data_IF_343640852153
#
_entry.id   IF_343640852153
#
_cell.length_a   1.000
_cell.length_b   1.000
_cell.length_c   1.000
_cell.angle_alpha   90.00
_cell.angle_beta   90.00
_cell.angle_gamma   90.00
#
_symmetry.space_group_name_H-M   'P 1'
#
loop_
_entity.id
_entity.type
_entity.pdbx_description
1 polymer ?
#
# COMPACT_ATOMS: atom_id res chain seq x y z
N UNK A 1 -17.70 47.37 21.23
CA UNK A 1 -17.41 47.57 22.83
C UNK A 1 -18.95 48.40 22.97
N UNK A 2 -18.96 47.23 23.73
CA UNK A 2 -20.72 47.84 24.66
C UNK A 2 -20.49 46.61 26.29
N UNK A 3 -20.13 47.19 27.16
CA UNK A 3 -19.83 46.84 28.51
C UNK A 3 -21.52 46.13 29.35
N UNK A 4 -21.63 45.25 29.77
CA UNK A 4 -22.60 45.42 30.72
C UNK A 4 -22.47 43.88 31.99
N UNK A 5 -22.50 44.32 33.06
CA UNK A 5 -22.34 43.13 34.29
C UNK A 5 -23.95 43.18 34.94
N UNK A 6 -23.97 42.02 35.00
CA UNK A 6 -25.03 41.95 36.42
C UNK A 6 -24.94 40.34 37.03
N UNK A 7 -24.53 40.41 38.29
CA UNK A 7 -25.26 40.65 39.77
C UNK A 7 -26.14 39.07 39.62
N UNK A 8 -25.69 38.54 41.03
CA UNK A 8 -26.49 37.33 41.53
C UNK A 8 -27.51 37.66 42.17
N UNK A 9 -28.61 36.92 42.51
CA UNK A 9 -28.94 36.81 44.06
C UNK A 9 -28.87 35.04 44.93
N UNK A 10 -28.64 35.34 46.04
CA UNK A 10 -28.54 34.26 46.81
C UNK A 10 -29.77 33.44 47.02
N UNK A 11 -30.40 32.23 47.40
CA UNK A 11 -31.13 32.18 48.04
C UNK A 11 -30.67 30.95 49.69
N UNK A 12 -31.20 31.43 50.96
CA UNK A 12 -31.09 30.62 51.86
C UNK A 12 -32.21 30.65 52.43
N UNK A 13 -32.64 29.69 53.64
CA UNK A 13 -33.14 29.11 54.41
C UNK A 13 -34.20 28.23 54.09
N UNK A 14 -34.65 27.20 55.49
CA UNK A 14 -34.42 26.94 56.47
C UNK A 14 -34.49 25.60 57.31
N UNK A 15 -33.88 25.33 58.56
CA UNK A 15 -34.70 24.13 59.55
C UNK A 15 -35.47 25.23 60.48
N UNK A 16 -36.15 23.63 60.91
CA UNK A 16 -36.71 23.81 62.20
C UNK A 16 -35.84 23.43 63.50
N UNK A 17 -35.92 24.11 64.66
CA UNK A 17 -35.49 23.89 65.72
C UNK A 17 -36.85 23.39 66.61
N UNK A 18 -36.41 22.28 67.55
CA UNK A 18 -37.09 22.41 69.14
C UNK A 18 -36.32 22.07 70.19
N UNK A 19 -36.80 22.83 70.99
CA UNK A 19 -36.07 23.14 72.16
C UNK A 19 -36.37 22.07 73.48
N UNK A 20 -35.62 21.46 74.12
CA UNK A 20 -35.35 21.84 75.86
C UNK A 20 -36.17 21.32 76.54
N UNK A 21 -35.37 20.73 77.64
CA UNK A 21 -36.18 19.99 79.06
C UNK A 21 -35.02 19.48 79.68
N UNK A 22 -34.48 19.78 81.19
CA UNK A 22 -33.25 19.63 81.97
C UNK A 22 -33.14 18.59 82.66
N UNK A 23 -32.06 18.19 83.57
CA UNK A 23 -31.64 17.51 84.23
C UNK A 23 -31.71 15.83 84.72
N UNK A 24 -30.14 16.02 85.34
CA UNK A 24 -29.93 14.37 85.72
C UNK A 24 -29.51 14.80 87.77
N UNK A 25 -29.16 13.73 88.11
CA UNK A 25 -28.56 12.80 88.15
C UNK A 25 -29.05 11.37 89.57
N UNK A 26 -28.37 9.88 89.02
CA UNK A 26 -27.87 9.17 90.01
C UNK A 26 -28.81 8.28 90.64
N UNK A 27 -28.12 6.66 90.22
CA UNK A 27 -27.66 5.85 91.19
C UNK A 27 -29.12 5.52 92.43
N UNK A 28 -29.26 3.64 91.72
CA UNK A 28 -29.96 2.20 92.92
C UNK A 28 -30.23 1.08 92.45
N UNK A 29 -29.46 0.37 93.08
CA UNK A 29 -30.19 -1.40 92.57
C UNK A 29 -30.91 -1.97 93.05
N UNK A 30 -31.16 -3.49 91.65
CA UNK A 30 -31.49 -4.68 92.33
C UNK A 30 -33.06 -4.89 91.62
N UNK A 31 -33.86 -6.18 92.00
CA UNK A 31 -33.25 -7.31 90.30
C UNK A 31 -34.72 -7.10 89.52
N UNK A 32 -34.56 -8.34 88.76
CA UNK A 32 -35.61 -8.94 87.54
C UNK A 32 -37.11 -8.95 88.26
N UNK A 33 -37.57 -8.91 87.64
CA UNK A 33 -38.69 -10.29 86.45
C UNK A 33 -38.78 -10.46 85.27
N UNK A 34 -38.49 -11.80 85.19
CA UNK A 34 -39.14 -12.55 83.84
C UNK A 34 -39.69 -11.86 82.96
N UNK A 35 -38.92 -12.43 81.66
CA UNK A 35 -39.43 -12.57 80.57
C UNK A 35 -40.95 -12.82 79.72
N UNK A 36 -41.10 -12.07 78.56
CA UNK A 36 -41.46 -13.24 77.28
C UNK A 36 -40.55 -12.61 76.13
N UNK A 37 -39.35 -13.48 75.50
CA UNK A 37 -38.94 -13.72 74.45
C UNK A 37 -39.37 -12.72 73.33
N UNK A 38 -38.41 -11.57 73.81
CA UNK A 38 -38.14 -10.63 72.12
C UNK A 38 -37.14 -11.33 71.20
N UNK A 39 -37.32 -12.32 70.13
CA UNK A 39 -36.47 -12.90 69.14
C UNK A 39 -35.68 -11.95 68.89
N UNK A 40 -34.21 -11.99 69.19
CA UNK A 40 -33.30 -11.06 68.75
C UNK A 40 -33.56 -10.33 67.29
N UNK A 41 -33.53 -9.49 66.26
CA UNK A 41 -33.85 -9.24 65.00
C UNK A 41 -32.46 -10.39 64.47
N UNK A 42 -31.93 -10.99 63.59
CA UNK A 42 -30.90 -11.75 62.99
C UNK A 42 -30.86 -11.02 61.90
N UNK A 43 -29.91 -9.97 62.03
CA UNK A 43 -29.93 -8.50 60.67
C UNK A 43 -29.17 -8.87 59.86
N UNK A 44 -28.88 -10.16 59.81
CA UNK A 44 -27.96 -10.99 59.24
C UNK A 44 -29.04 -10.93 57.55
N UNK A 45 -30.23 -10.64 57.42
CA UNK A 45 -30.85 -10.69 56.06
C UNK A 45 -30.75 -8.89 55.38
N UNK A 46 -30.68 -8.62 54.11
CA UNK A 46 -30.47 -7.47 53.60
C UNK A 46 -31.84 -7.10 53.13
N UNK A 47 -33.14 -5.78 53.90
CA UNK A 47 -33.84 -5.36 53.68
C UNK A 47 -34.64 -6.13 51.89
N UNK A 48 -35.82 -6.99 51.58
CA UNK A 48 -36.12 -7.69 50.78
C UNK A 48 -35.84 -5.90 49.09
N UNK A 49 -35.81 -4.99 49.34
CA UNK A 49 -35.65 -3.89 48.48
C UNK A 49 -34.51 -3.86 48.16
N UNK A 50 -33.42 -4.05 48.99
CA UNK A 50 -31.73 -3.80 48.62
C UNK A 50 -31.36 -4.96 47.61
N UNK A 51 -31.99 -6.43 47.78
CA UNK A 51 -31.79 -7.51 46.94
C UNK A 51 -31.83 -6.90 45.14
N UNK A 52 -33.07 -6.41 45.31
CA UNK A 52 -33.52 -6.52 44.02
C UNK A 52 -32.89 -4.55 43.53
N UNK A 53 -32.51 -4.20 43.92
CA UNK A 53 -31.32 -3.05 43.82
C UNK A 53 -29.81 -3.38 43.29
N UNK A 54 -29.40 -4.62 43.96
CA UNK A 54 -28.18 -4.58 43.80
C UNK A 54 -28.46 -5.93 42.54
N UNK A 55 -29.39 -6.69 42.65
CA UNK A 55 -29.27 -6.94 41.23
C UNK A 55 -29.96 -6.57 39.70
N UNK A 56 -30.49 -5.33 39.87
CA UNK A 56 -30.23 -3.96 39.10
C UNK A 56 -28.72 -3.23 38.74
N UNK A 57 -28.36 -3.09 39.84
CA UNK A 57 -27.22 -2.50 39.42
C UNK A 57 -26.03 -3.16 38.82
N UNK A 58 -25.90 -4.46 39.00
CA UNK A 58 -25.29 -5.66 38.56
C UNK A 58 -25.75 -5.62 37.01
N UNK A 59 -26.99 -6.04 36.73
CA UNK A 59 -27.48 -5.56 35.55
C UNK A 59 -26.78 -4.35 34.60
N UNK A 60 -26.78 -3.47 35.19
CA UNK A 60 -25.74 -2.25 34.61
C UNK A 60 -24.81 -2.45 34.35
N UNK A 61 -24.55 -2.47 35.15
CA UNK A 61 -22.52 -3.08 34.87
C UNK A 61 -22.34 -3.90 33.68
N UNK A 62 -22.88 -5.19 33.96
CA UNK A 62 -23.43 -6.30 32.43
C UNK A 62 -23.49 -5.99 31.37
N UNK A 63 -24.28 -4.66 31.48
CA UNK A 63 -24.55 -3.99 30.06
C UNK A 63 -24.15 -2.93 29.62
N UNK A 64 -22.78 -2.77 30.56
CA UNK A 64 -22.49 -1.36 29.46
C UNK A 64 -21.16 -2.08 28.39
N UNK A 65 -21.32 -1.85 27.36
CA UNK A 65 -20.41 -1.83 26.03
C UNK A 65 -18.83 -2.18 26.31
N UNK A 66 -17.97 -1.91 27.50
CA UNK A 66 -16.82 -2.37 27.89
C UNK A 66 -16.75 -3.39 28.80
N UNK A 67 -17.86 -3.38 29.18
CA UNK A 67 -18.34 -5.03 30.03
C UNK A 67 -17.99 -6.32 29.24
N UNK A 68 -16.37 -6.87 29.11
CA UNK A 68 -16.28 -8.46 29.27
C UNK A 68 -17.11 -8.87 28.98
N UNK A 69 -16.79 -10.59 28.43
CA UNK A 69 -17.51 -11.81 28.88
C UNK A 69 -17.55 -12.19 29.98
N UNK A 70 -16.39 -11.79 30.27
CA UNK A 70 -15.67 -11.80 31.75
C UNK A 70 -16.62 -11.09 32.96
N UNK A 71 -16.61 -10.09 32.36
CA UNK A 71 -17.50 -9.47 33.47
C UNK A 71 -18.91 -9.55 33.61
N UNK A 72 -19.77 -10.16 32.12
CA UNK A 72 -21.09 -10.30 31.96
C UNK A 72 -20.99 -11.90 33.00
N UNK A 73 -19.97 -12.85 32.84
CA UNK A 73 -20.30 -13.80 33.27
C UNK A 73 -20.52 -13.78 35.10
N UNK A 74 -18.92 -13.29 35.66
CA UNK A 74 -19.11 -12.70 37.00
C UNK A 74 -20.34 -11.97 37.57
N UNK A 75 -20.96 -11.49 36.99
CA UNK A 75 -21.93 -10.33 37.30
C UNK A 75 -23.34 -11.35 37.57
N UNK A 76 -23.51 -12.20 35.97
CA UNK A 76 -24.32 -13.79 36.03
C UNK A 76 -24.16 -14.50 37.48
N UNK A 77 -22.93 -14.97 37.62
CA UNK A 77 -22.72 -15.90 38.43
C UNK A 77 -23.02 -14.91 40.13
N UNK A 78 -22.72 -13.91 40.63
CA UNK A 78 -23.01 -13.16 41.76
C UNK A 78 -24.37 -13.06 41.68
N UNK A 79 -25.42 -12.75 41.22
CA UNK A 79 -26.54 -12.98 41.09
C UNK A 79 -27.40 -14.21 41.14
N UNK A 80 -26.85 -15.45 40.82
CA UNK A 80 -27.22 -16.79 41.21
C UNK A 80 -26.78 -17.07 42.55
N UNK A 81 -25.39 -16.81 42.79
CA UNK A 81 -24.59 -16.81 44.13
C UNK A 81 -25.41 -16.13 45.35
N UNK A 82 -26.54 -15.60 45.24
CA UNK A 82 -27.25 -14.81 45.95
C UNK A 82 -26.64 -13.24 46.82
N UNK A 83 -27.38 -12.60 47.93
CA UNK A 83 -27.36 -10.86 47.70
C UNK A 83 -26.07 -10.70 48.60
N UNK A 84 -25.28 -11.67 48.99
CA UNK A 84 -24.14 -11.19 49.18
C UNK A 84 -22.82 -11.45 48.35
N UNK A 85 -23.01 -12.60 47.37
CA UNK A 85 -22.21 -12.17 46.29
C UNK A 85 -22.46 -11.12 45.21
N UNK A 86 -23.68 -11.00 45.52
CA UNK A 86 -23.97 -9.48 44.25
C UNK A 86 -23.15 -8.32 45.14
N UNK A 87 -23.64 -8.59 46.34
CA UNK A 87 -22.91 -6.78 47.20
C UNK A 87 -20.82 -6.68 46.79
N UNK A 88 -20.19 -7.95 47.06
CA UNK A 88 -18.84 -8.39 46.97
C UNK A 88 -18.42 -8.11 45.59
N UNK A 89 -19.53 -8.39 44.55
CA UNK A 89 -19.10 -8.21 42.90
C UNK A 89 -19.23 -6.57 42.81
N UNK A 90 -20.42 -6.02 43.16
CA UNK A 90 -20.90 -4.60 43.42
C UNK A 90 -19.28 -3.54 43.61
N UNK A 91 -19.11 -4.29 45.16
CA UNK A 91 -17.74 -3.01 45.90
C UNK A 91 -16.70 -3.65 45.29
N UNK A 92 -16.28 -4.42 44.74
CA UNK A 92 -14.87 -5.59 44.86
C UNK A 92 -14.59 -5.78 43.77
N UNK A 93 -15.33 -6.95 43.27
CA UNK A 93 -14.71 -7.81 41.92
C UNK A 93 -14.46 -6.77 41.13
N UNK A 94 -16.27 -6.37 40.55
CA UNK A 94 -16.34 -5.61 39.49
C UNK A 94 -14.65 -4.32 39.13
N UNK A 95 -14.52 -3.78 40.14
CA UNK A 95 -13.55 -3.07 39.77
C UNK A 95 -12.20 -3.37 39.35
N UNK A 96 -12.18 -4.84 39.72
CA UNK A 96 -10.09 -5.59 39.00
C UNK A 96 -11.19 -5.85 37.97
N UNK A 97 -12.07 -6.36 37.55
CA UNK A 97 -12.56 -6.69 36.08
C UNK A 97 -12.24 -5.73 35.49
N UNK A 98 -12.92 -4.34 35.80
CA UNK A 98 -12.89 -3.35 34.73
C UNK A 98 -11.54 -2.87 34.63
N UNK A 99 -10.59 -3.08 35.61
CA UNK A 99 -9.03 -2.45 35.13
C UNK A 99 -8.65 -3.26 34.23
N UNK A 100 -9.16 -4.78 34.40
CA UNK A 100 -8.66 -5.91 32.99
C UNK A 100 -9.05 -5.45 31.73
N UNK A 101 -10.19 -5.17 31.52
CA UNK A 101 -10.84 -5.10 30.62
C UNK A 101 -10.42 -3.39 29.96
N UNK A 102 -10.34 -2.90 30.77
CA UNK A 102 -9.54 -1.41 30.01
C UNK A 102 -7.87 -1.85 29.78
N UNK A 103 -7.48 -2.43 30.76
CA UNK A 103 -5.57 -2.89 30.01
C UNK A 103 -5.78 -3.70 28.94
N UNK A 104 -6.80 -4.40 28.64
CA UNK A 104 -6.95 -5.23 27.01
C UNK A 104 -7.25 -4.48 26.24
N UNK A 105 -8.16 -3.15 25.97
CA UNK A 105 -8.88 -2.44 25.98
C UNK A 105 -7.50 -1.49 25.03
N UNK A 106 -6.57 -1.29 25.83
CA UNK A 106 -5.82 -0.10 25.48
C UNK A 106 -4.68 -0.86 24.91
N UNK A 107 -4.53 -2.39 25.27
CA UNK A 107 -3.01 -3.02 24.53
C UNK A 107 -3.81 -3.21 22.99
N UNK A 108 -4.93 -3.58 22.41
CA UNK A 108 -5.27 -3.66 21.43
C UNK A 108 -5.26 -2.47 20.44
N UNK A 109 -5.17 -1.16 21.05
CA UNK A 109 -5.14 -0.20 19.96
C UNK A 109 -3.53 -0.37 19.52
N UNK A 110 -2.41 -1.09 19.93
CA UNK A 110 -1.18 -0.88 19.45
C UNK A 110 -1.11 -1.33 18.01
N UNK A 111 -2.30 -2.29 17.48
CA UNK A 111 -2.21 -2.93 16.10
C UNK A 111 -2.01 -1.72 15.40
N UNK A 112 -2.52 -0.96 15.63
CA UNK A 112 -2.85 0.13 14.97
C UNK A 112 -2.28 1.68 15.10
N UNK A 113 -1.18 1.22 16.30
CA UNK A 113 -0.69 2.93 16.93
C UNK A 113 0.64 2.99 15.98
N UNK A 114 0.72 4.49 16.02
CA UNK A 114 1.68 5.20 15.79
C UNK A 114 3.16 5.17 16.67
N UNK A 115 4.22 5.34 16.60
CA UNK A 115 5.15 6.09 17.46
C UNK A 115 4.44 6.16 18.75
N UNK A 116 4.12 7.27 19.07
CA UNK A 116 3.88 8.17 20.00
C UNK A 116 2.46 7.28 20.46
N UNK A 117 1.40 7.23 20.13
CA UNK A 117 0.74 6.29 20.75
C UNK A 117 1.01 4.87 21.52
N UNK A 118 2.40 4.53 20.47
CA UNK A 118 2.79 2.90 21.34
C UNK A 118 3.52 3.34 22.47
N UNK A 119 4.57 4.73 22.39
CA UNK A 119 4.80 5.05 23.74
C UNK A 119 3.86 5.61 24.82
N UNK A 120 2.80 6.26 24.85
CA UNK A 120 2.18 6.30 25.71
C UNK A 120 1.33 5.20 25.93
N UNK A 121 1.02 4.12 25.44
CA UNK A 121 0.22 2.40 25.78
C UNK A 121 1.04 2.12 26.74
N UNK A 122 2.82 1.90 26.28
CA UNK A 122 3.41 1.53 26.98
C UNK A 122 3.63 2.30 28.57
N UNK A 123 3.35 3.53 28.64
CA UNK A 123 3.58 4.02 29.90
C UNK A 123 2.20 3.96 30.86
N UNK A 124 1.43 3.89 29.74
CA UNK A 124 -0.10 3.83 30.52
C UNK A 124 -0.40 2.38 31.30
N UNK A 125 0.12 1.26 30.86
CA UNK A 125 0.57 0.04 31.02
C UNK A 125 1.24 -0.24 32.68
N UNK A 126 2.17 0.45 32.35
CA UNK A 126 3.59 0.21 33.57
C UNK A 126 3.00 1.20 34.76
N UNK A 127 2.02 2.31 34.19
CA UNK A 127 2.22 3.21 35.55
C UNK A 127 0.58 3.45 36.14
N UNK A 128 0.17 2.92 35.03
CA UNK A 128 -1.78 2.79 35.27
C UNK A 128 -2.08 1.96 36.52
N UNK A 129 -2.50 2.22 37.44
CA UNK A 129 -2.77 1.71 39.29
C UNK A 129 -4.05 1.87 39.01
N UNK A 130 -4.48 2.72 38.28
CA UNK A 130 -5.95 3.38 38.78
C UNK A 130 -7.14 2.96 37.37
N UNK A 131 -8.27 3.06 37.92
CA UNK A 131 -9.02 2.84 36.52
C UNK A 131 -9.75 3.96 36.13
N UNK A 132 -9.27 5.54 36.73
CA UNK A 132 -9.58 6.53 36.34
C UNK A 132 -8.38 6.68 35.39
N UNK A 133 -7.21 6.58 35.74
CA UNK A 133 -6.22 6.57 34.83
C UNK A 133 -6.20 5.79 33.16
N UNK A 134 -6.80 4.83 33.61
CA UNK A 134 -6.63 4.14 32.23
C UNK A 134 -7.96 4.68 31.28
N UNK A 135 -9.15 4.92 32.03
CA UNK A 135 -10.17 5.73 31.06
C UNK A 135 -9.93 6.76 30.71
N UNK A 136 -9.50 7.45 31.73
CA UNK A 136 -8.78 8.51 30.62
C UNK A 136 -8.05 8.46 29.92
N UNK A 137 -6.94 7.56 29.64
CA UNK A 137 -6.25 7.69 28.96
C UNK A 137 -6.46 6.88 26.97
N UNK A 138 -7.54 5.78 27.44
CA UNK A 138 -8.44 4.90 26.57
C UNK A 138 -9.54 6.35 25.80
N UNK A 139 -10.24 7.15 26.68
CA UNK A 139 -11.39 8.14 26.15
C UNK A 139 -10.78 9.36 25.45
N UNK A 140 -9.47 9.96 26.02
CA UNK A 140 -8.96 11.34 25.76
C UNK A 140 -7.50 10.85 25.31
N UNK A 141 -6.33 10.40 26.11
CA UNK A 141 -4.88 10.82 25.68
C UNK A 141 -4.80 9.79 24.55
N UNK A 142 -5.13 8.98 24.25
CA UNK A 142 -4.77 7.83 23.04
C UNK A 142 -5.10 8.72 21.26
N UNK A 143 -6.30 9.93 21.71
CA UNK A 143 -6.50 10.47 20.65
C UNK A 143 -5.48 11.64 20.46
N UNK A 144 -5.50 12.31 21.36
CA UNK A 144 -4.12 13.37 21.26
C UNK A 144 -2.83 12.76 21.08
N UNK A 145 -2.30 11.53 21.73
CA UNK A 145 -1.26 10.58 21.17
C UNK A 145 -1.48 10.73 19.69
N UNK A 146 -2.60 9.82 18.99
CA UNK A 146 -3.21 9.53 17.50
C UNK A 146 -3.09 10.46 16.74
N UNK A 147 -3.32 11.76 17.16
CA UNK A 147 -3.51 12.99 16.41
C UNK A 147 -2.00 13.55 15.82
N UNK A 148 -0.91 13.65 16.98
CA UNK A 148 0.40 14.07 16.84
C UNK A 148 0.92 12.98 16.07
N UNK A 149 0.81 11.85 16.27
CA UNK A 149 1.75 10.66 15.11
C UNK A 149 0.99 10.94 13.48
N UNK A 150 -0.35 11.30 13.77
CA UNK A 150 -0.87 12.05 12.41
C UNK A 150 -0.56 13.11 11.64
N UNK A 151 -0.25 14.58 12.65
CA UNK A 151 0.86 15.27 12.49
C UNK A 151 1.98 14.76 11.82
N UNK A 152 2.57 14.26 12.63
CA UNK A 152 4.27 13.76 11.88
C UNK A 152 3.98 13.37 11.24
N UNK A 153 3.32 12.20 10.51
CA UNK A 153 2.98 11.35 9.20
C UNK A 153 2.75 12.41 7.98
N UNK A 154 1.60 12.67 8.34
CA UNK A 154 1.58 13.77 7.29
C UNK A 154 2.80 15.25 6.94
N UNK A 155 3.68 15.50 7.70
CA UNK A 155 4.42 16.52 7.47
C UNK A 155 5.92 15.63 6.88
N UNK A 156 5.69 14.41 7.08
CA UNK A 156 6.77 13.14 6.16
C UNK A 156 6.31 13.54 4.82
N UNK A 157 4.92 12.93 4.55
CA UNK A 157 4.09 12.94 3.53
C UNK A 157 4.26 14.22 2.56
N UNK A 158 4.27 16.06 3.45
CA UNK A 158 4.71 17.43 2.92
C UNK A 158 5.74 16.92 1.72
N UNK A 159 6.72 16.70 2.90
CA UNK A 159 8.12 16.33 2.41
C UNK A 159 8.37 15.87 1.13
N UNK A 160 8.23 14.67 0.96
CA UNK A 160 8.38 13.39 -0.10
C UNK A 160 7.31 13.78 -1.51
N UNK A 161 5.79 14.23 -0.83
CA UNK A 161 4.87 14.38 -2.41
C UNK A 161 5.07 15.02 -3.12
N UNK A 162 4.52 15.20 -4.17
CA UNK A 162 4.24 16.26 -5.38
C UNK A 162 3.35 17.73 -4.58
N UNK A 163 3.20 18.64 -5.57
CA UNK A 163 2.95 20.20 -5.35
C UNK A 163 1.32 19.41 -4.58
N UNK A 164 0.38 18.94 -5.43
CA UNK A 164 -0.68 18.65 -5.09
C UNK A 164 -1.17 17.96 -3.89
N UNK A 165 -0.22 17.05 -3.07
CA UNK A 165 0.02 16.02 -1.99
C UNK A 165 0.63 17.23 -0.78
N UNK A 166 1.45 18.15 -1.29
CA UNK A 166 1.86 19.23 -0.56
C UNK A 166 0.75 20.18 0.15
N UNK A 167 0.41 20.61 -1.08
CA UNK A 167 -1.20 21.85 -0.58
C UNK A 167 -2.20 20.85 0.63
N UNK A 168 -2.66 19.71 -0.02
CA UNK A 168 -3.33 19.09 0.55
C UNK A 168 -2.95 18.82 1.81
N UNK A 169 -1.61 18.52 2.12
CA UNK A 169 -0.99 18.11 3.71
C UNK A 169 -1.14 19.18 4.53
N UNK A 170 -0.52 20.20 4.21
CA UNK A 170 -0.41 21.37 4.73
C UNK A 170 -1.80 22.22 5.31
N UNK A 171 -3.20 21.87 4.01
CA UNK A 171 -4.16 22.38 4.90
C UNK A 171 -5.22 20.97 5.61
N UNK A 172 -4.44 20.10 5.72
CA UNK A 172 -4.77 19.09 7.21
C UNK A 172 -4.42 19.46 8.45
N UNK A 173 -2.99 19.74 8.17
CA UNK A 173 -2.41 20.21 9.10
C UNK A 173 -3.03 21.34 9.99
N UNK A 174 -3.74 22.42 9.36
CA UNK A 174 -4.36 23.55 9.76
C UNK A 174 -5.52 23.00 10.16
N UNK A 175 -6.42 22.04 9.69
CA UNK A 175 -7.58 21.54 10.39
C UNK A 175 -7.87 21.33 11.58
N UNK A 176 -8.78 20.21 11.99
CA UNK A 176 -9.06 19.43 12.87
C UNK A 176 -8.39 17.62 12.96
N UNK A 177 -8.10 17.46 14.05
CA UNK A 177 -7.86 16.01 14.05
C UNK A 177 -8.59 15.04 12.94
N UNK A 178 -9.46 15.28 13.16
CA UNK A 178 -11.01 14.76 11.96
C UNK A 178 -10.53 15.02 10.36
N UNK A 179 -9.96 16.00 10.08
CA UNK A 179 -9.18 16.36 8.95
C UNK A 179 -7.96 15.87 8.40
N UNK A 180 -6.63 15.90 10.05
CA UNK A 180 -6.05 15.09 9.47
C UNK A 180 -6.21 13.69 9.04
N UNK A 181 -6.97 12.50 10.21
CA UNK A 181 -7.59 11.38 9.61
C UNK A 181 -7.86 11.18 8.31
N UNK A 182 -8.63 12.01 8.20
CA UNK A 182 -9.32 11.83 6.82
C UNK A 182 -8.52 12.32 5.38
N UNK A 183 -7.43 12.86 5.70
CA UNK A 183 -6.26 13.09 4.15
C UNK A 183 -5.34 11.89 4.75
N UNK A 184 -4.99 11.18 5.44
CA UNK A 184 -4.23 10.17 6.13
C UNK A 184 -5.29 8.75 5.62
N UNK A 185 -6.66 9.20 5.26
CA UNK A 185 -7.32 7.71 4.60
C UNK A 185 -7.41 7.79 3.14
N UNK A 186 -7.87 9.14 3.15
CA UNK A 186 -8.64 9.13 1.92
C UNK A 186 -7.41 10.68 1.11
N UNK A 187 -7.70 11.58 1.68
CA UNK A 187 -7.42 12.61 0.51
C UNK A 187 -5.69 13.10 0.52
N UNK A 188 -5.29 12.12 0.64
CA UNK A 188 -3.43 11.81 0.17
C UNK A 188 -3.20 11.19 -1.14
N UNK A 189 -4.23 10.35 -1.01
CA UNK A 189 -4.23 9.53 -2.72
C UNK A 189 -5.00 10.07 -3.55
N UNK A 190 -5.82 11.05 -3.45
CA UNK A 190 -6.99 12.03 -4.07
C UNK A 190 -5.69 13.02 -4.52
N UNK A 191 -4.96 13.54 -3.57
CA UNK A 191 -4.02 14.17 -4.28
C UNK A 191 -3.25 14.49 -4.72
N UNK A 192 -2.39 13.06 -4.62
CA UNK A 192 -1.67 12.13 -5.37
C UNK A 192 -1.76 11.43 -6.92
N UNK A 193 -3.21 11.14 -7.22
CA UNK A 193 -3.98 11.54 -8.35
C UNK A 193 -3.74 12.75 -9.03
N UNK A 194 -4.14 13.77 -8.72
CA UNK A 194 -3.78 14.67 -9.49
C UNK A 194 -2.22 15.42 -9.99
N UNK A 195 -1.43 15.03 -8.56
CA UNK A 195 0.34 14.50 -9.30
C UNK A 195 0.57 14.13 -10.48
N UNK A 196 -0.16 12.72 -9.92
CA UNK A 196 0.39 11.64 -11.39
C UNK A 196 -0.82 11.84 -12.64
N UNK A 197 -1.76 12.22 -12.62
CA UNK A 197 -2.32 13.33 -13.44
C UNK A 197 -1.06 14.05 -14.76
N UNK A 198 -0.69 14.92 -13.60
CA UNK A 198 0.48 16.20 -14.27
C UNK A 198 1.67 15.40 -14.77
N UNK A 199 2.16 14.51 -14.05
CA UNK A 199 3.06 13.78 -14.45
C UNK A 199 2.81 12.83 -15.97
N UNK A 200 1.98 12.12 -15.80
CA UNK A 200 1.78 11.60 -17.13
C UNK A 200 1.26 12.71 -18.14
N UNK A 201 0.62 14.07 -18.33
CA UNK A 201 0.59 15.33 -18.87
C UNK A 201 2.11 15.20 -19.59
N UNK A 202 3.06 15.78 -18.61
CA UNK A 202 4.11 15.94 -19.29
C UNK A 202 5.06 14.57 -19.78
N UNK A 203 4.61 13.12 -19.53
CA UNK A 203 5.08 12.27 -20.44
C UNK A 203 4.86 12.17 -21.66
N UNK A 204 3.62 12.63 -21.97
CA UNK A 204 2.69 13.01 -22.89
C UNK A 204 3.40 13.82 -24.35
N UNK A 205 3.99 14.72 -23.09
CA UNK A 205 4.34 15.82 -23.95
C UNK A 205 5.68 15.78 -24.67
N UNK A 206 6.45 15.00 -23.77
CA UNK A 206 8.23 14.79 -24.02
C UNK A 206 8.61 13.66 -24.54
N UNK A 207 7.18 12.76 -25.03
CA UNK A 207 7.45 11.20 -25.80
C UNK A 207 7.04 11.42 -27.14
N UNK A 208 7.60 11.45 -27.91
CA UNK A 208 6.51 11.48 -29.17
C UNK A 208 6.35 9.97 -30.32
N UNK A 209 5.98 8.91 -29.13
CA UNK A 209 5.65 7.97 -29.64
C UNK A 209 3.83 7.70 -29.65
N UNK A 210 3.35 6.93 -31.01
CA UNK A 210 1.63 7.27 -30.87
C UNK A 210 1.26 6.53 -30.28
N UNK A 211 1.57 5.23 -29.74
CA UNK A 211 0.94 3.52 -28.29
C UNK A 211 1.10 4.36 -27.15
N UNK A 212 2.18 5.02 -26.39
CA UNK A 212 2.02 5.64 -25.18
C UNK A 212 1.37 7.07 -24.86
N UNK A 213 1.16 7.94 -26.66
CA UNK A 213 0.60 9.31 -26.10
C UNK A 213 -1.32 8.98 -26.38
N UNK A 214 -1.44 7.63 -27.13
CA UNK A 214 -2.88 7.34 -27.49
C UNK A 214 -3.58 6.51 -25.81
N UNK A 215 -2.79 5.59 -25.21
CA UNK A 215 -3.15 5.54 -24.33
C UNK A 215 -3.56 6.04 -23.17
N UNK A 216 -2.36 7.25 -22.88
CA UNK A 216 -2.33 8.35 -21.84
C UNK A 216 -3.74 8.86 -22.09
N UNK A 217 -3.87 9.55 -23.26
CA UNK A 217 -5.02 10.20 -23.64
C UNK A 217 -6.15 9.61 -23.04
N UNK A 218 -6.85 8.14 -23.24
CA UNK A 218 -7.85 7.17 -23.40
C UNK A 218 -7.57 6.76 -21.68
N UNK A 219 -6.58 7.15 -20.90
CA UNK A 219 -7.02 6.80 -20.08
C UNK A 219 -7.48 8.15 -18.68
N UNK A 220 -6.63 9.39 -19.21
CA UNK A 220 -7.10 10.57 -18.73
C UNK A 220 -8.30 10.86 -18.71
N UNK A 221 -8.99 10.80 -20.24
CA UNK A 221 -10.26 10.97 -20.49
C UNK A 221 -11.36 9.95 -19.87
N UNK A 222 -10.89 8.98 -19.42
CA UNK A 222 -11.68 7.72 -19.06
C UNK A 222 -11.82 7.82 -17.62
N UNK A 223 -11.81 8.92 -16.31
CA UNK A 223 -12.27 9.01 -15.61
C UNK A 223 -11.55 8.19 -14.46
N UNK A 224 -10.26 7.74 -14.59
CA UNK A 224 -9.38 7.13 -13.75
C UNK A 224 -9.25 6.89 -12.15
N UNK A 225 -8.79 6.32 -11.42
CA UNK A 225 -8.81 5.83 -10.12
C UNK A 225 -7.43 5.86 -9.99
N UNK A 226 -7.42 6.95 -8.70
CA UNK A 226 -6.37 6.96 -8.37
C UNK A 226 -4.95 5.54 -8.46
N UNK A 227 -5.67 4.36 -8.13
CA UNK A 227 -4.68 3.18 -8.21
C UNK A 227 -4.67 3.06 -9.87
N UNK A 228 -5.49 2.99 -10.59
CA UNK A 228 -5.25 2.87 -12.20
C UNK A 228 -4.04 3.95 -12.55
N UNK A 229 -4.06 5.62 -12.32
CA UNK A 229 -3.08 6.61 -12.31
C UNK A 229 -1.57 5.77 -12.32
N UNK A 230 -1.44 5.44 -10.62
CA UNK A 230 -0.28 5.04 -9.85
C UNK A 230 0.47 3.46 -10.75
N UNK A 231 -0.85 2.69 -11.23
CA UNK A 231 -0.30 1.57 -12.27
C UNK A 231 0.15 2.04 -13.75
N UNK A 232 -0.42 2.71 -14.12
CA UNK A 232 0.15 3.12 -15.36
C UNK A 232 1.15 3.85 -15.29
N UNK A 233 1.64 4.83 -14.34
CA UNK A 233 2.86 5.40 -14.43
C UNK A 233 4.30 4.15 -13.60
N UNK A 234 3.74 3.30 -12.99
CA UNK A 234 4.80 2.46 -12.51
C UNK A 234 5.13 1.34 -13.65
N UNK A 235 3.99 1.15 -14.43
CA UNK A 235 4.24 -0.51 -14.60
C UNK A 235 3.77 -0.21 -16.53
N UNK A 236 2.81 0.68 -16.85
CA UNK A 236 2.23 0.60 -18.39
C UNK A 236 2.95 1.37 -18.80
N UNK A 237 3.42 2.15 -18.59
CA UNK A 237 4.25 3.55 -19.60
C UNK A 237 5.62 2.25 -20.03
N UNK A 238 6.38 1.91 -19.43
CA UNK A 238 7.53 1.32 -19.82
C UNK A 238 6.78 0.05 -21.02
N UNK A 239 5.95 -0.34 -20.60
CA UNK A 239 5.63 -1.72 -21.74
C UNK A 239 5.45 -0.85 -22.83
N UNK A 240 4.53 0.08 -22.91
CA UNK A 240 4.19 0.89 -24.12
C UNK A 240 5.36 1.74 -24.82
N UNK A 241 5.83 2.57 -23.64
CA UNK A 241 7.30 2.93 -24.73
C UNK A 241 8.35 1.76 -25.31
N UNK A 242 8.06 0.55 -24.81
CA UNK A 242 9.11 -0.56 -25.62
C UNK A 242 8.30 -0.93 -26.63
N UNK A 243 6.85 -0.47 -26.97
CA UNK A 243 5.96 -1.10 -28.21
C UNK A 243 6.36 0.33 -29.05
N UNK A 244 6.40 1.15 -28.63
CA UNK A 244 6.81 2.36 -29.57
C UNK A 244 8.37 2.34 -29.93
N UNK A 245 9.33 1.86 -29.22
CA UNK A 245 10.47 1.86 -29.76
C UNK A 245 10.74 0.65 -30.51
N UNK A 246 9.71 -0.87 -30.63
CA UNK A 246 9.80 -1.64 -31.13
C UNK A 246 9.15 -0.82 -33.23
N UNK A 247 8.45 0.12 -32.97
CA UNK A 247 8.00 0.70 -33.91
C UNK A 247 9.08 1.67 -34.62
N UNK A 248 9.38 2.27 -33.91
CA UNK A 248 10.52 3.13 -34.52
C UNK A 248 11.51 2.60 -35.34
N UNK A 249 12.14 1.74 -34.63
CA UNK A 249 13.19 0.76 -34.96
C UNK A 249 12.63 0.24 -36.24
N UNK A 250 11.88 -0.64 -36.57
CA UNK A 250 10.76 -1.02 -37.72
C UNK A 250 11.07 -0.04 -38.68
N UNK A 251 10.61 1.40 -38.64
CA UNK A 251 10.83 2.31 -39.59
C UNK A 251 12.02 2.84 -39.78
N UNK A 252 12.87 3.09 -38.66
CA UNK A 252 14.31 3.44 -38.85
C UNK A 252 14.88 1.96 -40.35
N UNK A 253 14.96 0.75 -40.32
CA UNK A 253 15.60 -0.23 -41.00
C UNK A 253 14.87 -0.66 -42.33
N UNK A 254 13.76 0.05 -42.10
CA UNK A 254 12.77 0.35 -43.58
C UNK A 254 13.76 1.13 -44.76
N UNK A 255 14.20 0.27 -45.38
CA UNK A 255 14.90 1.07 -46.33
C UNK A 255 16.61 1.31 -45.99
N UNK A 256 16.88 0.62 -44.81
CA UNK A 256 18.20 1.19 -44.52
C UNK A 256 19.21 0.33 -45.06
N UNK A 257 20.53 0.88 -44.78
CA UNK A 257 21.82 0.10 -45.39
C UNK A 257 21.93 -1.15 -44.37
N UNK A 258 22.77 -2.47 -45.30
CA UNK A 258 22.61 -4.01 -44.61
C UNK A 258 23.21 -3.68 -43.19
N UNK A 259 24.03 -2.93 -42.52
CA UNK A 259 24.71 -2.83 -41.09
C UNK A 259 23.75 -2.40 -40.32
N UNK A 260 22.65 -1.04 -40.88
CA UNK A 260 21.67 -0.92 -40.24
C UNK A 260 20.68 -1.55 -40.02
N UNK A 261 20.25 -2.29 -40.95
CA UNK A 261 19.37 -3.78 -41.00
C UNK A 261 19.65 -4.66 -39.88
N UNK A 262 21.10 -5.11 -39.97
CA UNK A 262 21.21 -6.44 -39.61
C UNK A 262 21.70 -5.70 -37.60
N UNK A 263 21.65 -4.46 -37.56
CA UNK A 263 22.08 -4.06 -36.17
C UNK A 263 20.35 -4.05 -35.36
N UNK A 264 19.37 -2.87 -36.18
CA UNK A 264 17.72 -2.95 -35.66
C UNK A 264 17.55 -4.18 -35.48
N UNK A 265 17.75 -5.78 -36.62
CA UNK A 265 17.01 -6.92 -36.23
C UNK A 265 17.71 -7.16 -34.95
N UNK A 266 19.32 -7.25 -34.65
CA UNK A 266 19.67 -8.07 -33.35
C UNK A 266 19.03 -7.10 -32.33
N UNK A 267 19.10 -5.50 -31.96
CA UNK A 267 17.99 -4.88 -31.13
C UNK A 267 16.17 -5.12 -30.98
N UNK A 268 15.51 -5.29 -32.29
CA UNK A 268 14.59 -5.80 -31.85
C UNK A 268 14.30 -7.14 -31.23
N UNK A 269 15.31 -7.74 -31.71
CA UNK A 269 15.50 -9.44 -30.90
C UNK A 269 15.82 -9.51 -29.48
N UNK A 270 16.09 -8.09 -29.37
CA UNK A 270 16.91 -8.71 -27.59
C UNK A 270 16.27 -7.75 -26.69
N UNK A 271 16.23 -7.60 -25.35
CA UNK A 271 15.63 -6.87 -24.58
C UNK A 271 15.15 -5.11 -25.04
N UNK A 272 14.25 -4.85 -23.96
CA UNK A 272 14.03 -3.35 -24.23
C UNK A 272 15.15 -2.20 -23.95
N UNK A 273 15.92 -2.45 -22.67
CA UNK A 273 17.40 -2.02 -23.09
C UNK A 273 18.12 -1.90 -24.26
N UNK A 274 18.20 -2.53 -25.20
CA UNK A 274 19.08 -3.46 -26.42
C UNK A 274 18.41 -2.42 -27.43
N UNK A 275 16.95 -2.46 -27.51
CA UNK A 275 16.30 -1.14 -28.33
C UNK A 275 16.30 0.02 -27.78
N UNK A 276 16.43 0.52 -26.75
CA UNK A 276 16.42 1.79 -26.42
C UNK A 276 18.18 2.32 -26.70
N UNK A 277 19.29 1.34 -26.31
CA UNK A 277 20.52 1.64 -26.79
C UNK A 277 20.74 1.94 -28.28
N UNK A 278 20.31 0.88 -29.37
CA UNK A 278 20.35 1.12 -30.76
C UNK A 278 19.68 2.05 -31.14
N UNK A 279 18.09 3.02 -30.41
CA UNK A 279 18.07 3.84 -30.45
C UNK A 279 18.55 5.19 -30.27
N UNK A 280 19.37 5.07 -29.60
CA UNK A 280 20.28 6.21 -29.06
C UNK A 280 21.32 6.84 -29.39
N UNK A 281 22.36 5.22 -29.78
CA UNK A 281 23.82 5.36 -30.15
C UNK A 281 23.84 4.52 -31.45
N UNK A 282 23.51 2.60 -31.70
CA UNK A 282 23.35 1.84 -32.29
C UNK A 282 23.07 2.40 -33.89
N UNK A 283 21.88 3.04 -34.25
CA UNK A 283 21.58 3.50 -35.22
C UNK A 283 22.58 4.29 -36.35
N UNK A 284 23.44 4.90 -35.52
CA UNK A 284 24.26 6.10 -35.68
C UNK A 284 25.79 5.38 -35.93
N UNK A 285 26.01 4.64 -35.31
CA UNK A 285 27.66 3.88 -35.82
C UNK A 285 27.17 2.59 -37.19
N UNK A 286 25.70 2.22 -37.40
CA UNK A 286 25.18 1.62 -38.25
C UNK A 286 25.11 2.16 -39.44
N UNK A 287 24.87 3.49 -39.47
CA UNK A 287 24.36 4.06 -40.90
C UNK A 287 25.98 4.90 -40.73
N UNK A 288 27.03 4.84 -40.37
CA UNK A 288 28.24 5.20 -40.39
C UNK A 288 29.39 4.19 -41.09
N UNK A 289 29.19 2.94 -40.86
CA UNK A 289 29.24 1.50 -41.44
C UNK A 289 28.95 1.41 -42.92
N UNK A 290 27.56 1.90 -43.19
CA UNK A 290 26.90 1.94 -44.05
C UNK A 290 27.55 2.68 -44.88
N UNK A 291 27.86 3.99 -44.88
CA UNK A 291 28.23 4.88 -45.33
C UNK A 291 29.92 4.85 -46.29
N UNK A 292 30.83 4.49 -44.96
CA UNK A 292 32.28 4.08 -45.24
C UNK A 292 32.26 2.69 -46.28
N UNK A 293 30.92 1.82 -46.04
CA UNK A 293 30.98 1.11 -47.46
C UNK A 293 30.74 1.10 -48.83
N UNK A 294 29.87 2.33 -48.79
CA UNK A 294 29.40 2.96 -49.92
C UNK A 294 30.54 3.77 -50.76
N UNK A 295 31.08 4.74 -50.09
CA UNK A 295 32.40 5.28 -50.19
C UNK A 295 33.57 4.41 -50.80
N UNK A 296 33.76 3.14 -50.42
CA UNK A 296 34.92 2.09 -50.92
C UNK A 296 34.32 1.68 -52.21
N UNK A 297 33.16 1.10 -52.46
CA UNK A 297 32.66 0.89 -53.66
C UNK A 297 32.28 2.11 -54.87
N UNK A 298 32.83 3.34 -54.29
CA UNK A 298 32.71 5.10 -55.21
C UNK A 298 33.84 4.00 -56.27
N UNK A 299 34.13 4.17 -57.59
CA UNK A 299 35.40 4.04 -58.30
C UNK A 299 36.41 5.10 -58.12
N UNK A 300 37.20 4.97 -57.48
CA UNK A 300 38.00 6.27 -57.98
C UNK A 300 38.41 6.72 -59.92
N UNK A 301 38.06 7.67 -59.88
CA UNK A 301 38.42 8.28 -61.25
C UNK A 301 39.55 7.80 -61.81
N UNK A 302 39.99 7.10 -62.98
CA UNK A 302 40.99 6.58 -63.57
C UNK A 302 41.83 8.05 -63.72
N UNK A 303 42.85 7.75 -63.06
CA UNK A 303 44.51 8.28 -63.79
C UNK A 303 43.97 8.14 -65.35
N UNK A 304 43.72 9.17 -65.98
CA UNK A 304 43.96 9.43 -67.60
C UNK A 304 45.51 9.44 -67.37
N UNK A 305 46.40 8.67 -67.66
CA UNK A 305 47.54 9.10 -67.77
C UNK A 305 47.89 8.64 -69.72
N UNK A 306 47.98 9.75 -70.33
CA UNK A 306 48.20 10.08 -72.17
C UNK A 306 49.36 8.92 -72.37
N UNK A 307 48.81 8.35 -73.38
CA UNK A 307 49.68 7.56 -74.90
C UNK A 307 49.71 6.79 -75.16
N UNK A 308 49.18 6.05 -76.09
CA UNK A 308 49.93 6.79 -77.87
C UNK A 308 49.75 5.75 -78.34
N UNK A 309 49.53 6.13 -79.96
CA UNK A 309 48.74 5.14 -81.03
C UNK A 309 49.77 4.57 -81.27
N UNK A 310 48.97 3.30 -81.47
CA UNK A 310 50.06 2.35 -82.12
C UNK A 310 48.95 0.79 -82.50
N UNK A 311 48.61 0.65 -83.96
CA UNK A 311 47.85 0.03 -85.26
C UNK A 311 48.96 -1.27 -84.67
N UNK A 312 48.32 -2.66 -84.58
CA UNK A 312 49.03 -4.11 -84.28
C UNK A 312 48.26 -5.26 -84.63
N UNK A 313 47.85 -5.33 -85.90
CA UNK A 313 47.15 -6.63 -86.19
C UNK A 313 48.03 -7.82 -86.46
N UNK A 314 47.51 -8.83 -86.28
CA UNK A 314 47.74 -10.33 -85.96
C UNK A 314 47.00 -11.22 -85.42
N UNK A 315 46.54 -12.48 -86.31
CA UNK A 315 45.81 -13.22 -86.54
C UNK A 315 46.52 -14.11 -85.82
N UNK A 316 46.05 -15.26 -85.37
CA UNK A 316 46.03 -17.28 -85.32
C UNK A 316 45.27 -17.18 -83.79
N UNK A 317 44.23 -18.00 -83.41
CA UNK A 317 43.35 -19.00 -84.32
C UNK A 317 43.90 -20.54 -82.88
N UNK A 318 43.11 -21.11 -82.77
CA UNK A 318 42.73 -22.44 -81.60
C UNK A 318 42.01 -22.55 -80.41
N UNK A 319 40.58 -22.10 -81.21
CA UNK A 319 40.00 -23.63 -80.59
C UNK A 319 39.51 -24.64 -80.21
N UNK A 320 38.76 -25.00 -79.45
CA UNK A 320 38.11 -26.10 -78.56
C UNK A 320 37.16 -25.58 -77.44
N UNK A 321 35.79 -25.08 -77.89
CA UNK A 321 34.21 -26.06 -77.72
C UNK A 321 34.28 -26.33 -76.14
N UNK A 322 33.28 -26.13 -75.29
CA UNK A 322 32.02 -25.72 -75.76
C UNK A 322 30.77 -25.97 -74.57
N UNK A 323 29.91 -24.76 -75.54
CA UNK A 323 28.16 -24.62 -74.28
C UNK A 323 28.33 -25.85 -73.49
N UNK A 324 27.17 -24.90 -72.34
CA UNK A 324 25.82 -25.60 -72.12
C UNK A 324 25.53 -25.23 -71.02
N UNK A 325 24.89 -24.49 -70.24
CA UNK A 325 23.08 -24.45 -70.17
C UNK A 325 22.79 -24.58 -68.66
N UNK A 326 22.00 -24.14 -67.93
CA UNK A 326 21.51 -24.46 -66.67
C UNK A 326 20.89 -25.55 -66.31
N UNK A 327 20.56 -25.80 -65.21
CA UNK A 327 19.34 -26.31 -64.72
C UNK A 327 20.12 -26.97 -63.10
N UNK A 328 19.10 -25.97 -61.57
CA UNK A 328 17.86 -26.09 -61.34
C UNK A 328 17.92 -27.30 -60.81
N UNK A 329 17.88 -27.43 -59.57
CA UNK A 329 17.29 -28.74 -58.76
C UNK A 329 18.16 -30.31 -59.09
N UNK A 330 18.23 -30.61 -57.90
CA UNK A 330 18.55 -31.84 -57.31
C UNK A 330 17.65 -32.03 -55.87
N UNK A 331 16.42 -33.00 -55.93
CA UNK A 331 15.81 -33.37 -55.21
C UNK A 331 16.25 -35.09 -54.59
N UNK A 332 16.31 -35.88 -53.94
CA UNK A 332 16.16 -37.27 -53.19
C UNK A 332 16.47 -38.36 -54.19
N UNK A 333 17.42 -39.10 -53.31
CA UNK A 333 17.30 -40.30 -52.75
C UNK A 333 18.63 -40.73 -52.20
N UNK A 334 18.75 -41.82 -51.03
CA UNK A 334 17.68 -42.35 -50.24
C UNK A 334 18.58 -43.34 -49.31
N UNK A 335 18.19 -43.62 -48.56
CA UNK A 335 18.51 -45.10 -47.20
C UNK A 335 20.00 -44.68 -46.73
N UNK A 336 20.12 -44.84 -45.39
CA UNK A 336 19.50 -45.26 -44.40
C UNK A 336 20.08 -45.44 -42.82
N UNK A 337 19.35 -45.13 -42.00
CA UNK A 337 19.95 -45.36 -40.34
C UNK A 337 19.56 -44.46 -39.48
N UNK A 338 18.26 -44.46 -38.55
CA UNK A 338 17.06 -43.73 -37.52
C UNK A 338 17.71 -43.50 -36.12
N UNK A 339 17.06 -43.12 -34.98
CA UNK A 339 16.41 -42.20 -35.15
C UNK A 339 16.22 -41.30 -33.88
N UNK A 340 15.68 -40.31 -33.72
CA UNK A 340 14.45 -39.60 -32.03
C UNK A 340 14.75 -38.07 -31.94
N UNK A 341 13.43 -37.15 -31.97
CA UNK A 341 12.40 -37.23 -32.39
C UNK A 341 12.47 -35.69 -32.25
N UNK A 342 11.52 -34.87 -32.74
CA UNK A 342 10.13 -35.03 -33.23
C UNK A 342 9.15 -34.61 -32.47
N UNK A 343 8.89 -33.64 -32.22
CA UNK A 343 6.82 -33.33 -32.35
C UNK A 343 7.08 -31.93 -32.54
N UNK A 344 6.40 -31.23 -34.00
CA UNK A 344 5.12 -31.28 -34.43
C UNK A 344 4.05 -30.45 -33.42
N UNK A 345 3.08 -29.35 -34.42
CA UNK A 345 2.69 -29.01 -35.42
C UNK A 345 2.65 -27.82 -35.77
N UNK A 346 2.29 -26.86 -36.34
CA UNK A 346 1.35 -27.02 -37.78
C UNK A 346 0.37 -25.82 -37.74
N UNK A 347 1.11 -25.04 -38.27
CA UNK A 347 0.17 -23.74 -38.62
C UNK A 347 -1.27 -23.87 -39.43
N UNK A 348 -2.20 -22.84 -38.88
CA UNK A 348 -3.13 -22.08 -40.10
C UNK A 348 -4.16 -21.45 -39.01
N UNK A 349 -4.53 -20.45 -40.09
CA UNK A 349 -6.03 -19.93 -40.22
C UNK A 349 -6.55 -19.01 -38.97
N UNK A 350 -6.35 -17.62 -38.77
CA UNK A 350 -7.59 -16.43 -39.30
C UNK A 350 -8.32 -16.17 -37.78
N UNK A 351 -8.53 -14.84 -37.64
CA UNK A 351 -9.46 -13.80 -37.46
C UNK A 351 -10.12 -13.78 -36.23
N UNK A 352 -9.20 -11.94 -35.94
CA UNK A 352 -10.03 -11.30 -35.10
C UNK A 352 -11.70 -11.53 -34.52
N UNK A 353 -12.12 -12.06 -33.38
CA UNK A 353 -13.38 -10.93 -32.98
C UNK A 353 -13.59 -11.59 -31.43
N UNK A 354 -13.35 -10.28 -30.80
CA UNK A 354 -14.39 -10.40 -29.75
C UNK A 354 -14.17 -11.04 -28.41
N UNK A 355 -14.29 -9.85 -27.29
CA UNK A 355 -14.94 -10.08 -26.04
C UNK A 355 -14.40 -10.63 -24.15
N UNK A 356 -14.16 -9.66 -23.92
CA UNK A 356 -14.21 -9.49 -22.55
C UNK A 356 -13.73 -10.63 -21.63
N UNK A 357 -12.88 -10.42 -20.72
CA UNK A 357 -12.76 -10.31 -19.07
C UNK A 357 -12.38 -11.67 -18.48
N UNK A 358 -11.50 -10.65 -17.30
CA UNK A 358 -11.21 -12.11 -16.44
C UNK A 358 -10.07 -13.20 -16.59
N UNK A 359 -9.27 -13.34 -15.65
CA UNK A 359 -8.57 -13.16 -14.44
C UNK A 359 -6.96 -13.93 -14.06
N UNK A 360 -6.71 -13.27 -13.54
CA UNK A 360 -5.50 -13.78 -12.51
C UNK A 360 -4.18 -14.92 -13.12
N UNK A 361 -3.00 -14.09 -12.92
CA UNK A 361 -1.90 -15.15 -12.69
C UNK A 361 -1.28 -14.23 -11.90
N UNK A 362 -1.20 -13.79 -10.31
CA UNK A 362 -0.07 -15.65 -9.06
C UNK A 362 1.14 -14.91 -9.93
N UNK A 363 2.05 -14.19 -8.84
CA UNK A 363 3.23 -13.94 -8.87
C UNK A 363 4.64 -15.27 -8.74
N UNK A 364 5.43 -14.91 -9.26
CA UNK A 364 6.54 -15.49 -8.76
C UNK A 364 7.88 -14.87 -9.13
N UNK A 365 8.58 -14.37 -8.09
CA UNK A 365 10.13 -13.28 -8.18
C UNK A 365 11.37 -15.18 -8.60
N UNK A 366 12.12 -14.44 -9.13
CA UNK A 366 13.42 -15.24 -9.35
C UNK A 366 14.23 -14.57 -9.42
N UNK A 367 15.15 -14.31 -8.32
CA UNK A 367 16.40 -13.85 -8.24
C UNK A 367 17.85 -14.50 -8.85
N UNK A 368 18.87 -13.76 -10.03
CA UNK A 368 19.30 -14.92 -10.37
C UNK A 368 20.70 -13.94 -9.49
N UNK A 369 21.24 -14.99 -8.53
CA UNK A 369 22.58 -14.34 -7.97
C UNK A 369 23.98 -15.54 -8.84
N UNK A 370 25.03 -14.42 -9.35
CA UNK A 370 26.08 -14.99 -9.77
C UNK A 370 27.23 -14.30 -9.41
N UNK A 371 28.42 -14.37 -9.19
CA UNK A 371 29.39 -15.96 -8.57
C UNK A 371 30.75 -15.22 -8.53
N UNK A 372 30.83 -15.73 -7.16
CA UNK A 372 32.45 -16.27 -6.71
C UNK A 372 33.10 -17.65 -6.22
N UNK A 373 33.72 -17.91 -7.38
CA UNK A 373 34.56 -19.24 -6.93
C UNK A 373 36.00 -19.21 -7.65
N UNK A 374 37.09 -18.72 -7.29
CA UNK A 374 38.48 -18.54 -7.22
C UNK A 374 39.13 -19.16 -6.49
N UNK A 375 39.28 -20.66 -7.14
CA UNK A 375 39.62 -22.15 -6.08
C UNK A 375 40.81 -21.68 -6.54
N UNK A 376 42.07 -22.05 -5.78
CA UNK A 376 43.81 -22.13 -5.75
C UNK A 376 43.66 -23.52 -5.86
N UNK A 377 44.47 -23.53 -7.17
CA UNK A 377 45.36 -24.95 -6.99
C UNK A 377 47.08 -24.42 -7.47
N UNK A 378 48.14 -24.99 -6.65
CA UNK A 378 48.97 -25.59 -6.79
C UNK A 378 50.15 -24.96 -5.67
N UNK A 379 50.87 -26.27 -5.22
CA UNK A 379 52.32 -26.72 -4.90
C UNK A 379 52.06 -26.48 -3.59
#
# INVERSE_FOLDING_TARGET
MVTTAALAPAVLMASPAFAAGSDAPAAGKQPAPTAPDQAVPDHTAPAPDQGEEDRKTILAIIADPMASEYMKEAGRKAIADGPQAMRKFIEVDQHKIRMDDYRIAILRLLQNAGPGLKEGINKILDTGDTIEKLRHFYDVTQHELRDDDNKVEISRLIGTGGPAVKEAGKKALKGTPADRAQFLKTGRFLAQASDDRVELARIDESWDGPILSEAIGKLLNGSPTPAELRHFLEVTQYELRDQDNRVAIAKIIDGGGPELVKAGRAALAGTAADRTEFLKTGQHEARAKDQAAKDKEKPTPGKDGKGGDAKGDGSAAGSGTGATTGNTATTAQGRTGAPLATTGAGDQTTLIAGGAGTALVAGAGLMLAARMRRAGAKG
#
